data_IF_875939833371
#
_entry.id   IF_875939833371
#
_cell.length_a   1.000
_cell.length_b   1.000
_cell.length_c   1.000
_cell.angle_alpha   90.00
_cell.angle_beta   90.00
_cell.angle_gamma   90.00
#
_symmetry.space_group_name_H-M   'P 1'
#
loop_
_entity.id
_entity.type
_entity.pdbx_description
1 polymer ?
#
# COMPACT_ATOMS: atom_id res chain seq x y z
N UNK A 1 -7.22 -43.26 -8.17
CA UNK A 1 -7.58 -42.28 -6.64
C UNK A 1 -6.79 -41.33 -6.91
N UNK A 2 -7.48 -39.89 -7.18
CA UNK A 2 -6.83 -39.02 -7.85
C UNK A 2 -5.65 -38.28 -6.39
N UNK A 3 -4.35 -38.32 -7.15
CA UNK A 3 -3.49 -37.83 -5.65
C UNK A 3 -4.31 -35.89 -5.97
N UNK A 4 -4.22 -35.44 -4.51
CA UNK A 4 -4.39 -33.66 -4.28
C UNK A 4 -3.17 -33.40 -4.64
N UNK A 5 -2.81 -32.23 -5.50
CA UNK A 5 -1.76 -31.39 -5.67
C UNK A 5 -1.96 -30.54 -5.20
N UNK A 6 -1.94 -30.77 -3.36
CA UNK A 6 -1.73 -30.03 -2.52
C UNK A 6 -0.58 -28.87 -3.17
N UNK A 7 -1.03 -27.65 -3.93
CA UNK A 7 -0.10 -26.69 -4.11
C UNK A 7 0.72 -26.04 -2.76
N UNK A 8 2.14 -26.58 -2.99
CA UNK A 8 2.80 -26.05 -1.98
C UNK A 8 3.16 -24.16 -2.28
N UNK A 9 2.17 -23.33 -1.59
CA UNK A 9 2.21 -21.80 -1.56
C UNK A 9 3.98 -21.32 -0.89
N UNK A 10 4.34 -20.82 -2.19
CA UNK A 10 5.90 -20.55 -1.51
C UNK A 10 5.69 -19.21 -0.28
N UNK A 11 6.47 -18.98 0.30
CA UNK A 11 6.79 -18.21 1.53
C UNK A 11 5.83 -16.63 0.48
N UNK A 12 6.23 -16.26 -0.53
CA UNK A 12 6.16 -15.21 -1.01
C UNK A 12 4.63 -15.11 -1.53
N UNK A 13 3.58 -16.24 -1.41
CA UNK A 13 2.59 -16.35 -2.09
C UNK A 13 1.72 -16.19 -0.47
N UNK A 14 2.11 -16.88 0.29
CA UNK A 14 1.82 -16.41 1.63
C UNK A 14 1.64 -15.09 2.11
N UNK A 15 2.86 -14.70 2.21
CA UNK A 15 2.87 -12.95 2.16
C UNK A 15 2.09 -11.78 1.86
N UNK A 16 1.89 -12.46 0.21
CA UNK A 16 1.21 -11.90 -0.40
C UNK A 16 -0.71 -12.07 -0.38
N UNK A 17 -0.87 -12.62 0.94
CA UNK A 17 -2.15 -13.16 1.48
C UNK A 17 -2.69 -12.03 2.70
N UNK A 18 -1.52 -11.41 2.89
CA UNK A 18 -1.60 -10.32 4.67
C UNK A 18 -2.12 -9.44 3.67
N UNK A 19 -3.07 -8.89 4.95
CA UNK A 19 -3.42 -7.37 4.19
C UNK A 19 -3.55 -6.31 5.38
N UNK A 20 -3.36 -5.33 4.66
CA UNK A 20 -3.25 -3.96 5.14
C UNK A 20 -4.06 -3.85 6.31
N UNK A 21 -3.81 -3.65 7.92
CA UNK A 21 -4.24 -3.40 9.28
C UNK A 21 -5.47 -2.47 8.79
N UNK A 22 -4.68 -0.78 8.57
CA UNK A 22 -5.46 0.22 8.81
C UNK A 22 -6.61 0.54 6.90
N UNK A 23 -6.05 -0.83 5.90
CA UNK A 23 -6.89 -0.97 5.00
C UNK A 23 -7.00 -2.49 4.44
N UNK A 24 -8.08 -3.04 5.08
CA UNK A 24 -8.47 -4.53 5.06
C UNK A 24 -8.66 -5.10 3.92
N UNK A 25 -9.06 -4.58 3.27
CA UNK A 25 -9.81 -4.12 1.51
C UNK A 25 -8.57 -4.71 0.65
N UNK A 26 -7.03 -4.75 1.52
CA UNK A 26 -6.04 -4.37 0.57
C UNK A 26 -4.69 -5.45 1.14
N UNK A 27 -4.16 -6.26 0.52
CA UNK A 27 -2.73 -6.88 0.47
C UNK A 27 -1.77 -5.98 0.83
N UNK A 28 -1.02 -6.46 1.83
CA UNK A 28 0.59 -5.74 1.60
C UNK A 28 1.14 -5.64 0.10
N UNK A 29 0.48 -6.89 -0.74
CA UNK A 29 1.24 -6.82 -1.83
C UNK A 29 0.26 -5.87 -2.97
N UNK A 30 -0.46 -5.71 -2.97
CA UNK A 30 -1.94 -4.65 -3.67
C UNK A 30 -1.04 -3.13 -3.45
N UNK A 31 -0.38 -3.24 -2.28
CA UNK A 31 0.15 -2.20 -1.91
C UNK A 31 1.61 -1.67 -2.46
N UNK A 32 2.34 -3.11 -2.75
CA UNK A 32 3.70 -2.85 -3.09
C UNK A 32 4.67 -2.36 -1.63
N UNK A 33 4.19 -2.86 -0.42
CA UNK A 33 4.93 -2.89 0.65
C UNK A 33 5.94 -4.22 0.77
N UNK A 34 5.73 -5.20 0.85
CA UNK A 34 6.99 -6.39 0.24
C UNK A 34 7.67 -6.14 -0.58
N UNK A 35 9.04 -5.65 -0.45
CA UNK A 35 10.05 -5.45 -1.23
C UNK A 35 10.48 -7.23 -1.58
N UNK A 36 10.80 -7.69 -0.67
CA UNK A 36 11.81 -9.39 -0.84
C UNK A 36 11.13 -9.61 0.14
N UNK A 37 10.96 -11.51 -0.53
CA UNK A 37 10.57 -12.83 0.56
C UNK A 37 11.54 -13.31 -0.06
N UNK A 38 12.60 -13.85 0.47
CA UNK A 38 14.18 -14.61 0.54
C UNK A 38 14.20 -16.02 1.66
N UNK A 39 14.09 -17.33 0.53
CA UNK A 39 13.86 -18.73 1.48
C UNK A 39 14.72 -19.06 1.45
N UNK A 40 15.86 -19.48 2.26
CA UNK A 40 16.93 -20.37 2.65
C UNK A 40 16.77 -20.96 3.71
N UNK A 41 18.42 -21.98 3.70
CA UNK A 41 18.49 -22.63 4.62
C UNK A 41 18.16 -22.61 6.30
N UNK A 42 18.25 -21.29 6.35
CA UNK A 42 18.46 -20.43 7.99
C UNK A 42 16.94 -19.95 8.18
N UNK A 43 15.88 -20.18 7.45
CA UNK A 43 14.99 -19.20 7.79
C UNK A 43 13.94 -18.55 6.42
N UNK A 44 13.26 -17.74 6.59
CA UNK A 44 12.56 -16.85 5.58
C UNK A 44 13.18 -15.33 6.00
N UNK A 45 13.32 -14.68 5.20
CA UNK A 45 13.80 -13.51 5.08
C UNK A 45 12.63 -12.40 4.37
N UNK A 46 11.56 -11.22 5.19
CA UNK A 46 10.62 -10.50 4.64
C UNK A 46 11.24 -9.41 4.89
N UNK A 47 11.22 -8.65 3.87
CA UNK A 47 11.68 -7.21 3.31
C UNK A 47 10.14 -6.28 3.04
N UNK A 48 9.99 -5.22 4.04
CA UNK A 48 8.97 -4.50 3.89
C UNK A 48 9.58 -3.02 3.74
N UNK A 49 8.40 -2.27 3.73
CA UNK A 49 8.76 -0.73 3.34
C UNK A 49 7.60 0.05 3.67
N UNK A 50 7.65 1.07 4.90
CA UNK A 50 6.07 1.46 4.83
C UNK A 50 5.60 2.62 3.79
N UNK A 51 4.39 3.25 3.38
CA UNK A 51 3.58 3.51 2.75
C UNK A 51 3.94 4.87 3.61
N UNK A 52 4.10 5.25 4.58
CA UNK A 52 4.40 6.47 5.37
C UNK A 52 5.51 6.19 6.08
N UNK A 53 6.83 7.03 6.00
CA UNK A 53 7.47 6.75 7.04
C UNK A 53 7.56 6.61 8.65
N UNK A 54 6.60 7.40 9.21
CA UNK A 54 5.73 7.09 10.47
C UNK A 54 4.60 6.71 10.49
N UNK A 55 4.06 5.36 9.91
CA UNK A 55 3.04 4.62 9.85
C UNK A 55 3.14 3.98 11.16
N UNK A 56 2.15 3.89 12.09
CA UNK A 56 1.95 3.11 12.85
C UNK A 56 1.56 1.90 12.92
N UNK A 57 0.94 1.25 11.50
CA UNK A 57 0.86 -0.48 11.34
C UNK A 57 1.64 -1.18 10.97
N UNK A 58 3.22 -0.92 11.13
CA UNK A 58 3.77 -1.26 10.58
C UNK A 58 4.03 -2.58 11.57
N UNK A 59 4.22 -2.34 12.79
CA UNK A 59 4.51 -3.48 13.46
C UNK A 59 3.56 -4.55 13.81
N UNK A 60 2.08 -4.22 13.40
CA UNK A 60 1.47 -5.16 13.25
C UNK A 60 1.28 -5.49 12.24
N UNK A 61 1.65 -5.41 11.07
CA UNK A 61 2.38 -5.84 10.05
C UNK A 61 3.22 -7.03 9.81
N UNK A 62 4.58 -6.34 10.93
CA UNK A 62 5.38 -8.04 11.07
C UNK A 62 4.69 -8.93 11.60
N UNK A 63 4.18 -8.65 12.57
CA UNK A 63 3.60 -9.83 13.71
C UNK A 63 2.74 -10.51 12.60
N UNK A 64 1.80 -9.85 11.54
CA UNK A 64 0.85 -10.49 10.95
C UNK A 64 1.88 -11.62 9.74
N UNK A 65 2.47 -11.17 9.42
CA UNK A 65 3.38 -11.14 8.35
C UNK A 65 4.36 -12.52 8.99
N UNK A 66 4.45 -12.59 10.51
CA UNK A 66 5.36 -13.60 10.93
C UNK A 66 4.67 -14.99 11.45
N UNK A 67 2.97 -14.41 11.57
CA UNK A 67 1.91 -15.17 11.87
C UNK A 67 1.03 -16.19 10.78
N UNK A 68 1.16 -15.92 10.01
CA UNK A 68 1.24 -16.32 8.38
C UNK A 68 2.02 -17.21 7.93
N UNK A 69 3.39 -16.95 8.21
CA UNK A 69 4.63 -17.46 7.94
C UNK A 69 4.31 -18.91 8.65
N UNK A 70 4.60 -18.70 10.27
CA UNK A 70 4.36 -19.81 10.89
C UNK A 70 3.26 -20.60 10.50
N UNK A 71 2.31 -19.72 10.41
CA UNK A 71 1.27 -21.09 10.31
C UNK A 71 1.32 -22.22 8.73
N UNK A 72 2.01 -21.50 7.65
CA UNK A 72 2.36 -22.16 6.70
C UNK A 72 3.42 -23.42 7.08
N UNK A 73 3.89 -23.04 8.30
CA UNK A 73 5.10 -23.85 8.23
C UNK A 73 6.41 -23.63 8.16
N UNK A 74 7.00 -22.39 7.42
CA UNK A 74 7.68 -21.60 7.79
C UNK A 74 8.35 -21.41 9.19
N UNK A 75 9.87 -21.76 9.30
CA UNK A 75 10.70 -20.76 10.41
C UNK A 75 11.99 -21.51 10.07
N UNK A 76 12.90 -20.42 10.88
CA UNK A 76 12.71 -19.59 11.68
C UNK A 76 12.08 -18.22 10.63
N UNK A 77 11.19 -16.80 11.30
CA UNK A 77 11.06 -16.20 10.23
C UNK A 77 11.56 -14.23 10.47
N UNK A 78 12.46 -13.61 9.50
CA UNK A 78 12.60 -12.85 10.21
C UNK A 78 11.91 -11.77 9.54
N UNK A 79 11.31 -10.56 9.94
CA UNK A 79 11.06 -9.35 8.78
C UNK A 79 11.73 -7.98 9.14
N UNK A 80 12.14 -7.71 8.19
CA UNK A 80 12.95 -6.99 8.29
C UNK A 80 12.30 -4.96 7.64
N UNK A 81 12.37 -4.26 8.04
CA UNK A 81 11.52 -2.81 7.86
C UNK A 81 12.61 -2.11 7.37
N UNK A 82 12.84 -1.49 5.90
CA UNK A 82 13.41 -0.71 4.83
C UNK A 82 13.18 0.66 4.62
N UNK A 83 13.92 2.00 4.70
CA UNK A 83 13.01 3.07 4.51
C UNK A 83 13.59 3.41 3.18
N UNK A 84 14.98 3.06 2.56
CA UNK A 84 15.60 3.26 1.43
C UNK A 84 15.55 1.90 0.24
N UNK A 85 15.13 2.23 -1.10
CA UNK A 85 14.11 3.36 -1.87
C UNK A 85 13.27 3.55 -0.48
N UNK A 86 12.23 5.12 -0.68
CA UNK A 86 11.20 5.30 -0.44
C UNK A 86 10.25 4.66 -0.87
N UNK A 87 8.84 4.36 -0.30
CA UNK A 87 7.85 3.96 -0.64
C UNK A 87 7.41 5.16 -1.74
N UNK A 88 6.74 4.02 -2.86
CA UNK A 88 6.39 5.30 -4.05
C UNK A 88 4.63 4.59 -4.32
N UNK A 89 3.88 5.63 -4.70
CA UNK A 89 2.55 5.55 -5.05
C UNK A 89 2.57 4.66 -6.38
N UNK A 90 3.38 4.91 -7.03
CA UNK A 90 3.61 4.11 -8.15
C UNK A 90 3.97 2.47 -7.98
N UNK A 91 3.99 2.23 -7.09
CA UNK A 91 4.41 0.46 -6.27
C UNK A 91 3.18 -0.06 -6.10
N UNK A 92 1.45 0.66 -6.34
CA UNK A 92 0.93 0.31 -6.07
C UNK A 92 -0.03 -0.28 -7.47
N UNK A 93 -0.06 -2.20 -7.15
CA UNK A 93 -0.88 -2.90 -8.13
C UNK A 93 -1.83 -2.35 -8.45
N UNK A 94 -2.14 -2.57 -9.93
CA UNK A 94 -3.43 -2.04 -10.91
C UNK A 94 -4.87 -2.80 -9.68
N UNK A 95 -4.46 -4.11 -9.10
CA UNK A 95 -5.65 -4.33 -8.74
C UNK A 95 -5.90 -3.87 -6.91
N UNK A 96 -4.91 -3.18 -6.66
CA UNK A 96 -4.75 -2.47 -5.66
C UNK A 96 -5.49 -1.11 -5.42
N UNK A 97 -5.19 -0.68 -6.84
CA UNK A 97 -5.73 1.11 -7.28
C UNK A 97 -7.29 0.43 -7.55
N UNK A 98 -7.63 -0.53 -7.65
CA UNK A 98 -9.01 -0.54 -8.66
C UNK A 98 -9.81 -1.16 -7.09
N UNK A 99 -9.54 -1.81 -6.04
CA UNK A 99 -10.17 -1.80 -4.81
C UNK A 99 -9.91 -0.97 -3.98
N UNK A 100 -9.09 0.56 -4.27
CA UNK A 100 -8.89 1.43 -3.37
C UNK A 100 -10.42 2.15 -4.01
N UNK A 101 -10.64 2.57 -5.17
CA UNK A 101 -11.67 2.69 -6.20
C UNK A 101 -13.18 2.38 -5.70
N UNK A 102 -12.91 1.08 -5.77
CA UNK A 102 -14.35 0.23 -5.48
C UNK A 102 -14.55 0.06 -3.39
N UNK A 103 -13.45 0.73 -3.02
CA UNK A 103 -13.82 0.71 -1.46
C UNK A 103 -14.36 1.97 -1.14
N UNK A 104 -14.25 3.18 -2.27
CA UNK A 104 -14.87 4.46 -1.88
C UNK A 104 -13.33 5.63 -2.13
N UNK A 105 -12.33 4.88 -1.96
CA UNK A 105 -11.06 5.89 -1.41
C UNK A 105 -10.47 6.10 -2.61
N UNK A 106 -10.27 7.19 -3.48
CA UNK A 106 -9.77 7.39 -4.84
C UNK A 106 -8.21 7.36 -4.61
N UNK A 107 -7.68 6.62 -5.46
CA UNK A 107 -6.34 5.86 -5.41
C UNK A 107 -5.73 7.50 -6.06
N UNK A 108 -4.65 6.68 -5.42
CA UNK A 108 -3.14 8.23 -5.70
C UNK A 108 -3.11 8.33 -7.23
N UNK A 109 -2.50 9.90 -7.58
CA UNK A 109 -1.88 9.39 -8.96
C UNK A 109 -0.92 8.88 -9.26
N UNK A 110 -0.09 9.36 -10.60
CA UNK A 110 1.09 8.46 -10.39
C UNK A 110 2.60 9.29 -9.98
N UNK A 111 3.38 8.92 -9.53
CA UNK A 111 4.38 9.94 -9.30
C UNK A 111 5.25 10.61 -10.28
N UNK A 112 5.42 11.96 -10.17
CA UNK A 112 6.48 12.55 -10.81
C UNK A 112 7.61 11.84 -11.13
N UNK A 113 7.94 11.35 -12.67
CA UNK A 113 9.25 11.14 -13.04
C UNK A 113 10.54 11.98 -12.49
N UNK A 114 11.67 10.79 -12.28
CA UNK A 114 12.60 11.31 -10.99
C UNK A 114 13.50 12.53 -12.52
N UNK A 115 13.57 13.77 -12.24
CA UNK A 115 14.19 14.52 -13.01
C UNK A 115 15.65 14.34 -12.75
N UNK A 116 16.20 13.92 -14.28
CA UNK A 116 18.15 14.37 -14.21
C UNK A 116 18.54 15.69 -13.55
N UNK A 117 18.60 16.28 -12.67
CA UNK A 117 19.55 17.70 -12.33
C UNK A 117 18.87 17.73 -10.91
N UNK A 118 19.04 19.39 -10.13
CA UNK A 118 18.41 19.81 -9.01
C UNK A 118 17.14 19.88 -9.13
N UNK A 119 16.45 19.03 -7.61
CA UNK A 119 14.92 18.62 -7.30
C UNK A 119 14.74 20.37 -7.20
N UNK A 120 13.30 20.55 -8.33
CA UNK A 120 13.25 21.78 -7.93
C UNK A 120 11.97 21.88 -7.10
N UNK A 121 12.47 22.95 -6.27
CA UNK A 121 11.28 23.42 -4.87
C UNK A 121 9.88 24.05 -5.83
N UNK A 122 8.88 23.43 -5.70
CA UNK A 122 7.54 23.95 -6.20
C UNK A 122 7.08 24.48 -4.66
N UNK A 123 7.07 26.30 -4.56
CA UNK A 123 5.95 26.17 -3.29
C UNK A 123 4.97 26.78 -3.62
N UNK A 124 4.09 26.43 -4.58
CA UNK A 124 2.39 25.68 -4.58
C UNK A 124 2.07 24.70 -4.47
N UNK A 125 1.03 24.89 -3.26
CA UNK A 125 0.31 23.19 -3.31
C UNK A 125 0.17 21.92 -4.12
N UNK A 126 0.50 21.06 -4.53
CA UNK A 126 0.09 20.34 -5.27
C UNK A 126 -1.12 20.28 -5.72
N UNK A 127 -1.34 20.25 -6.93
CA UNK A 127 -2.89 20.34 -7.54
C UNK A 127 -3.28 19.01 -7.69
N UNK A 128 -2.67 18.36 -7.88
CA UNK A 128 -3.20 17.08 -8.72
C UNK A 128 -4.77 16.66 -8.62
N UNK A 129 -5.37 16.15 -10.13
CA UNK A 129 -6.97 16.30 -9.79
C UNK A 129 -7.26 15.45 -9.24
N UNK A 130 -7.90 15.14 -8.03
CA UNK A 130 -7.95 13.74 -7.66
C UNK A 130 -9.74 14.16 -8.25
N UNK A 131 -9.92 12.80 -8.74
CA UNK A 131 -11.48 12.25 -8.93
C UNK A 131 -12.24 11.88 -8.09
N UNK A 132 -13.73 12.13 -8.12
CA UNK A 132 -14.30 11.75 -7.03
C UNK A 132 -14.87 9.79 -7.35
N UNK A 133 -14.74 9.03 -6.20
CA UNK A 133 -14.86 7.81 -6.83
C UNK A 133 -16.41 7.25 -6.79
N UNK A 134 -17.24 8.42 -6.30
CA UNK A 134 -18.61 8.30 -6.20
C UNK A 134 -19.49 8.39 -7.65
N UNK A 135 -18.75 9.60 -8.68
CA UNK A 135 -19.17 9.98 -9.62
C UNK A 135 -18.51 10.40 -10.81
N UNK A 136 -16.82 10.62 -10.60
CA UNK A 136 -16.00 10.63 -11.41
C UNK A 136 -15.78 12.50 -11.59
N UNK A 137 -16.11 13.06 -10.98
CA UNK A 137 -15.89 14.21 -11.28
C UNK A 137 -14.85 15.09 -10.95
N UNK A 138 -14.13 15.65 -11.39
CA UNK A 138 -12.95 16.03 -11.29
C UNK A 138 -12.36 17.28 -10.35
N UNK A 139 -13.92 18.51 -9.82
CA UNK A 139 -13.72 18.85 -9.15
C UNK A 139 -13.73 18.66 -7.46
N UNK A 140 -12.88 18.22 -6.91
CA UNK A 140 -12.44 17.98 -5.91
C UNK A 140 -11.94 19.16 -4.87
N UNK A 141 -11.99 19.34 -3.43
CA UNK A 141 -11.42 19.89 -2.72
C UNK A 141 -10.78 19.22 -1.62
N UNK A 142 -9.36 19.50 -0.69
CA UNK A 142 -8.96 18.68 0.14
C UNK A 142 -9.57 19.58 1.58
N UNK A 143 -10.27 19.10 2.21
CA UNK A 143 -10.66 19.18 3.27
C UNK A 143 -9.58 19.19 4.88
N UNK A 144 -9.17 18.35 4.72
CA UNK A 144 -7.81 17.77 5.64
C UNK A 144 -6.56 17.31 4.95
N UNK A 145 -5.69 17.40 4.92
CA UNK A 145 -4.09 16.48 4.31
C UNK A 145 -4.30 15.40 5.27
N UNK A 146 -4.60 15.28 6.78
CA UNK A 146 -4.85 14.29 7.24
C UNK A 146 -6.22 13.48 7.64
N UNK A 147 -6.01 11.70 6.93
CA UNK A 147 -7.59 11.18 7.29
C UNK A 147 -7.31 10.46 8.48
N UNK A 148 -7.95 9.34 8.51
CA UNK A 148 -8.19 8.24 9.09
C UNK A 148 -6.24 7.28 9.48
N UNK A 149 -6.05 7.34 8.30
CA UNK A 149 -4.30 6.27 8.54
C UNK A 149 -3.68 7.55 7.67
N UNK A 150 -2.36 7.90 7.91
CA UNK A 150 -1.00 8.62 7.69
C UNK A 150 -1.25 8.47 6.41
N UNK A 151 -1.36 7.78 5.40
CA UNK A 151 -1.14 7.65 4.26
C UNK A 151 -2.13 8.38 3.45
N UNK A 152 -3.57 8.78 4.17
CA UNK A 152 -4.67 9.54 4.01
C UNK A 152 -4.77 11.25 3.98
N UNK A 153 -5.68 11.69 2.74
CA UNK A 153 -6.13 12.63 3.17
C UNK A 153 -8.04 12.55 3.24
N UNK A 154 -8.80 14.08 3.72
CA UNK A 154 -10.20 13.75 3.03
C UNK A 154 -10.22 14.59 2.00
N UNK A 155 -10.91 14.58 1.34
CA UNK A 155 -11.51 15.43 0.42
C UNK A 155 -12.85 15.47 0.30
N UNK A 156 -13.48 16.55 -0.54
CA UNK A 156 -14.74 16.17 -0.54
C UNK A 156 -14.89 16.51 -2.71
N UNK A 157 -16.30 16.28 -2.56
CA UNK A 157 -16.35 16.35 -4.16
C UNK A 157 -17.65 17.74 -4.25
N UNK A 158 -16.94 18.54 -5.41
CA UNK A 158 -17.22 19.86 -5.20
C UNK A 158 -19.40 19.46 -6.36
N UNK A 159 -19.26 18.70 -7.14
CA UNK A 159 -20.83 17.95 -8.01
C UNK A 159 -21.32 17.61 -7.07
N UNK A 160 -20.90 15.94 -6.16
CA UNK A 160 -22.02 15.66 -5.56
C UNK A 160 -22.58 15.67 -3.96
N UNK A 161 -21.02 16.44 -3.48
CA UNK A 161 -20.64 17.17 -2.27
C UNK A 161 -20.42 15.71 -1.19
N UNK A 162 -20.14 15.00 -1.84
CA UNK A 162 -19.49 13.60 -0.86
C UNK A 162 -18.49 13.56 -0.35
N UNK A 163 -18.28 13.66 0.97
CA UNK A 163 -16.63 13.34 1.29
C UNK A 163 -16.31 12.03 1.27
N UNK A 164 -14.76 11.74 1.25
CA UNK A 164 -13.75 10.49 0.92
C UNK A 164 -12.42 11.29 0.97
N UNK A 165 -11.83 9.83 1.25
CA UNK A 165 -10.88 9.43 1.42
C UNK A 165 -10.16 9.52 0.38
N UNK A 166 -8.60 10.29 0.24
CA UNK A 166 -7.77 9.74 -0.97
C UNK A 166 -5.97 9.81 -0.47
N UNK A 167 -5.39 8.52 -0.75
CA UNK A 167 -4.40 8.38 -0.79
C UNK A 167 -3.28 9.11 -1.19
N UNK A 168 -2.68 10.05 -0.47
CA UNK A 168 -1.84 10.58 -0.68
C UNK A 168 -0.60 10.46 -1.62
N UNK A 169 -0.47 11.15 -3.02
CA UNK A 169 1.23 10.90 -3.70
C UNK A 169 2.53 11.11 -2.71
N UNK A 170 3.04 10.16 -2.79
CA UNK A 170 4.39 10.36 -1.86
C UNK A 170 5.33 9.98 -3.29
#
# INVERSE_FOLDING_TARGET
MVSEVGVDLGARDVVARVVDPEMPMLTLDDLGVIRAVEEGVSGVVVTITPTYSGCPAIEVMRDDIRAALTRAGYGPVQVRTVFAPAWSTDWISEAGRRKLAEAGIAPPGRAAPPSTGPVPLTLTAPSAPVRCPRCGAPGTEELSRFGPTACTALRRCLSCREPFEHVKEL
#
